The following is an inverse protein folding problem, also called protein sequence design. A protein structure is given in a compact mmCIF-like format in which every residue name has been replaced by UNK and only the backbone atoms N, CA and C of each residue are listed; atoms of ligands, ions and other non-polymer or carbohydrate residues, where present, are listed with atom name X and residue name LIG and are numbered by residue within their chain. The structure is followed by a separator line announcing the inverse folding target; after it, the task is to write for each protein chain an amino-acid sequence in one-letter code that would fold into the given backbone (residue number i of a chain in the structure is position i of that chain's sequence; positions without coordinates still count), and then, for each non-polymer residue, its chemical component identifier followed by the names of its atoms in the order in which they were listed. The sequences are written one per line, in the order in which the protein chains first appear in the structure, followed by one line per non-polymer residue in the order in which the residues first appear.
data_IF_913109755102
#
_entry.id   IF_913109755102
#
_cell.length_a   1.000
_cell.length_b   1.000
_cell.length_c   1.000
_cell.angle_alpha   90.00
_cell.angle_beta   90.00
_cell.angle_gamma   90.00
#
_symmetry.space_group_name_H-M   'P 1'
#
loop_
_entity.id
_entity.type
_entity.pdbx_description
1 polymer ?
#
# COMPACT_ATOMS: atom_id res chain seq x y z
N UNK A 1 -14.90 -16.03 60.10
CA UNK A 1 -15.36 -15.67 61.33
C UNK A 1 -15.27 -14.26 61.28
N UNK A 2 -15.85 -13.30 62.37
CA UNK A 2 -15.72 -12.19 61.58
C UNK A 2 -15.18 -10.76 62.33
N UNK A 3 -15.01 -9.69 61.66
CA UNK A 3 -14.57 -8.50 61.97
C UNK A 3 -15.56 -7.40 61.37
N UNK A 4 -15.74 -6.00 62.30
CA UNK A 4 -17.03 -5.67 62.60
C UNK A 4 -17.21 -4.37 62.17
N UNK A 5 -18.16 -4.08 61.76
CA UNK A 5 -18.45 -2.54 60.93
C UNK A 5 -18.32 -1.53 61.30
N UNK A 6 -17.85 -0.35 61.31
CA UNK A 6 -18.18 1.04 61.33
C UNK A 6 -17.21 2.30 60.80
N UNK A 7 -17.76 3.00 59.75
CA UNK A 7 -18.90 3.99 59.71
C UNK A 7 -18.74 5.00 58.83
N UNK A 8 -19.83 6.22 58.62
CA UNK A 8 -20.04 6.54 57.60
C UNK A 8 -20.27 8.21 57.29
N UNK A 9 -19.37 8.66 56.64
CA UNK A 9 -19.36 10.42 56.56
C UNK A 9 -18.77 10.78 55.33
N UNK A 10 -19.36 12.01 54.41
CA UNK A 10 -20.61 12.43 54.44
C UNK A 10 -20.41 13.44 53.30
N UNK A 11 -20.96 14.31 52.30
CA UNK A 11 -21.22 14.51 51.35
C UNK A 11 -21.19 16.36 51.29
N UNK A 12 -20.25 16.83 49.82
CA UNK A 12 -20.61 18.40 49.39
C UNK A 12 -19.40 18.24 48.38
N UNK A 13 -19.29 18.56 47.14
CA UNK A 13 -20.23 19.45 46.38
C UNK A 13 -20.39 21.06 46.39
N UNK A 14 -19.96 21.17 44.60
CA UNK A 14 -20.28 22.92 44.32
C UNK A 14 -18.60 23.28 43.68
N UNK A 15 -18.51 24.08 42.88
CA UNK A 15 -19.08 24.79 41.54
C UNK A 15 -18.43 25.18 40.47
N UNK A 16 -17.96 25.19 39.40
CA UNK A 16 -17.53 26.01 38.15
C UNK A 16 -16.46 27.41 38.25
N UNK A 17 -15.73 27.25 37.09
CA UNK A 17 -15.43 28.30 36.75
C UNK A 17 -13.75 28.52 35.62
N UNK A 18 -13.78 28.94 34.87
CA UNK A 18 -12.65 29.36 33.83
C UNK A 18 -12.42 30.94 33.56
N UNK A 19 -11.63 32.22 33.28
CA UNK A 19 -9.97 31.45 32.42
C UNK A 19 -9.29 31.91 32.85
N UNK A 20 -7.66 31.79 31.64
CA UNK A 20 -7.68 31.74 30.26
C UNK A 20 -6.28 32.59 29.97
N UNK A 21 -5.66 32.02 28.80
CA UNK A 21 -4.32 32.70 27.97
C UNK A 21 -3.40 33.03 28.08
N UNK A 22 -1.64 32.52 27.74
CA UNK A 22 -0.98 33.27 27.43
C UNK A 22 0.02 31.76 26.51
N UNK A 23 0.29 32.39 24.93
CA UNK A 23 1.13 32.68 24.24
C UNK A 23 2.47 33.08 23.94
N UNK A 24 3.07 31.84 23.26
CA UNK A 24 3.98 32.79 22.22
C UNK A 24 5.00 31.64 21.97
N UNK A 25 5.23 31.07 20.91
CA UNK A 25 4.86 31.88 19.30
C UNK A 25 6.02 30.86 17.91
N UNK A 26 5.62 30.77 16.87
CA UNK A 26 6.29 30.56 15.86
C UNK A 26 5.74 31.88 14.80
N UNK A 27 6.68 31.52 13.65
CA UNK A 27 6.89 32.95 12.76
C UNK A 27 6.28 32.42 11.68
N UNK A 28 5.48 32.98 10.91
CA UNK A 28 4.85 32.97 9.45
C UNK A 28 5.24 34.49 9.09
N UNK A 29 4.89 34.79 7.80
CA UNK A 29 5.26 36.15 7.02
C UNK A 29 3.92 36.19 6.06
N UNK A 30 3.34 37.42 6.71
CA UNK A 30 2.21 37.63 5.57
C UNK A 30 2.52 38.76 4.55
N UNK A 31 1.45 38.43 3.13
CA UNK A 31 0.80 39.63 2.62
C UNK A 31 0.99 40.57 2.00
N UNK A 32 1.18 40.71 0.89
CA UNK A 32 0.95 41.83 0.28
C UNK A 32 0.05 41.74 -1.21
N UNK A 33 -0.71 42.28 -2.08
CA UNK A 33 -1.34 41.90 -2.97
C UNK A 33 -2.14 42.96 -4.10
N UNK A 34 -3.08 42.44 -4.91
CA UNK A 34 -3.57 43.58 -5.98
C UNK A 34 -2.80 43.92 -7.04
N UNK A 35 -2.75 43.74 -7.97
CA UNK A 35 -3.49 44.25 -9.66
C UNK A 35 -2.71 45.61 -9.79
N UNK A 36 -2.82 46.14 -11.04
CA UNK A 36 -3.44 46.53 -12.23
C UNK A 36 -3.23 46.48 -13.32
N UNK A 37 -4.03 46.19 -14.31
CA UNK A 37 -3.82 46.14 -16.13
C UNK A 37 -2.38 46.78 -16.51
N UNK A 38 -2.83 45.84 -17.81
CA UNK A 38 -2.40 46.66 -19.40
C UNK A 38 -3.15 45.99 -20.23
N UNK A 39 -4.56 46.80 -21.07
CA UNK A 39 -4.39 46.50 -22.07
C UNK A 39 -5.08 47.38 -22.84
N UNK A 40 -4.79 48.19 -23.73
CA UNK A 40 -5.09 49.42 -24.68
C UNK A 40 -4.43 49.69 -25.86
N UNK A 41 -4.81 50.13 -27.37
CA UNK A 41 -4.02 49.92 -28.40
C UNK A 41 -4.05 51.49 -28.81
N UNK A 42 -2.91 52.09 -29.00
CA UNK A 42 -2.08 52.92 -29.93
C UNK A 42 -1.03 52.86 -30.04
N UNK A 43 -0.66 52.70 -31.69
CA UNK A 43 -0.25 53.17 -32.78
C UNK A 43 0.47 54.14 -33.48
N UNK A 44 1.45 53.93 -34.13
CA UNK A 44 1.78 55.02 -35.13
C UNK A 44 3.33 55.75 -35.60
N UNK A 45 3.64 55.77 -36.51
CA UNK A 45 5.12 56.85 -36.66
C UNK A 45 6.44 56.47 -35.25
N UNK A 46 7.73 56.61 -36.28
CA UNK A 46 8.57 57.22 -36.36
C UNK A 46 9.78 56.29 -37.03
N UNK A 47 10.43 57.38 -37.68
CA UNK A 47 11.36 57.17 -38.64
C UNK A 47 12.22 57.95 -38.44
N UNK A 48 13.68 57.43 -39.08
CA UNK A 48 15.12 58.57 -39.01
C UNK A 48 15.88 58.43 -37.90
N UNK A 49 17.35 58.34 -37.72
CA UNK A 49 18.47 57.43 -38.68
C UNK A 49 19.91 57.32 -37.86
N UNK A 50 20.27 57.03 -38.61
CA UNK A 50 21.95 56.42 -38.08
C UNK A 50 22.86 57.80 -37.82
N UNK A 51 23.54 57.34 -36.89
CA UNK A 51 25.17 57.78 -36.81
C UNK A 51 25.95 56.91 -36.27
N UNK A 52 27.31 56.45 -37.25
CA UNK A 52 28.42 55.88 -36.32
C UNK A 52 29.45 56.95 -36.23
N UNK A 53 30.28 56.34 -35.30
CA UNK A 53 31.65 57.41 -35.33
C UNK A 53 32.58 55.53 -34.87
N UNK A 54 33.84 55.23 -35.43
CA UNK A 54 34.77 54.95 -34.98
C UNK A 54 35.92 55.86 -34.35
N UNK A 55 36.83 55.79 -33.46
CA UNK A 55 37.61 53.95 -33.33
C UNK A 55 37.93 54.25 -32.17
N UNK A 56 38.58 52.95 -31.64
CA UNK A 56 40.53 52.47 -31.28
C UNK A 56 40.26 51.49 -30.66
N UNK A 57 41.45 50.98 -30.92
CA UNK A 57 41.99 49.25 -30.06
C UNK A 57 42.44 49.79 -28.60
N UNK A 58 41.85 48.74 -27.71
CA UNK A 58 43.19 48.74 -26.43
C UNK A 58 43.36 47.30 -26.15
N UNK A 59 44.29 46.65 -26.37
CA UNK A 59 44.56 45.24 -26.31
C UNK A 59 44.70 44.71 -25.07
N UNK A 60 43.91 45.28 -24.08
CA UNK A 60 44.34 44.08 -22.76
C UNK A 60 43.59 42.79 -22.43
N UNK A 61 44.72 41.92 -22.64
CA UNK A 61 45.22 40.62 -22.08
C UNK A 61 44.52 40.30 -20.88
N UNK A 62 43.02 40.39 -20.78
CA UNK A 62 42.27 40.06 -19.51
C UNK A 62 42.27 38.01 -19.65
N UNK A 63 43.00 37.43 -18.98
CA UNK A 63 42.79 36.06 -18.62
C UNK A 63 41.98 35.87 -17.65
N UNK A 64 40.85 35.45 -18.36
CA UNK A 64 39.54 35.12 -18.16
C UNK A 64 39.81 34.15 -16.62
N UNK A 65 39.39 34.57 -15.55
CA UNK A 65 39.62 33.58 -14.10
C UNK A 65 39.15 32.15 -14.33
N UNK A 66 39.65 31.99 -13.12
CA UNK A 66 38.85 30.43 -13.43
C UNK A 66 37.73 30.35 -12.71
N UNK A 67 37.16 31.53 -11.90
CA UNK A 67 35.44 31.32 -11.51
C UNK A 67 34.63 31.84 -13.40
N UNK A 68 35.29 33.00 -13.97
CA UNK A 68 34.47 33.17 -15.27
C UNK A 68 34.74 31.86 -16.33
N UNK A 69 35.69 31.15 -16.64
CA UNK A 69 35.95 29.67 -17.18
C UNK A 69 35.24 29.11 -16.40
N UNK A 70 34.52 28.65 -14.99
CA UNK A 70 33.74 27.89 -14.58
C UNK A 70 32.04 28.56 -15.03
N UNK A 71 32.06 29.57 -15.00
CA UNK A 71 30.77 30.19 -15.47
C UNK A 71 30.15 29.91 -16.73
N UNK A 72 31.48 30.41 -18.07
CA UNK A 72 31.57 29.78 -19.13
C UNK A 72 30.82 28.51 -19.54
N UNK A 73 31.58 27.42 -18.81
CA UNK A 73 31.66 26.01 -19.24
C UNK A 73 29.78 25.62 -18.39
N UNK A 74 29.57 26.39 -16.93
CA UNK A 74 28.11 26.19 -16.65
C UNK A 74 26.95 26.37 -17.35
N UNK A 75 27.10 27.94 -17.84
CA UNK A 75 26.34 28.19 -18.86
C UNK A 75 26.55 27.19 -20.44
N UNK A 76 27.16 27.13 -20.71
CA UNK A 76 27.58 26.10 -21.72
C UNK A 76 27.01 24.56 -21.51
N UNK A 77 26.77 24.10 -20.15
CA UNK A 77 26.05 23.01 -19.88
C UNK A 77 24.73 23.30 -19.91
N UNK A 78 24.60 24.59 -19.31
CA UNK A 78 23.00 24.51 -18.94
C UNK A 78 22.37 25.14 -20.59
N UNK A 79 23.09 25.90 -21.26
CA UNK A 79 22.64 26.22 -22.95
C UNK A 79 22.06 24.47 -23.76
N UNK A 80 23.14 23.48 -23.71
CA UNK A 80 23.54 22.32 -23.81
C UNK A 80 22.27 21.01 -23.14
N UNK A 81 21.89 21.29 -21.96
CA UNK A 81 20.79 21.20 -21.57
C UNK A 81 19.35 21.61 -21.95
N UNK A 82 19.48 22.67 -22.24
CA UNK A 82 18.23 23.12 -22.68
C UNK A 82 17.86 22.86 -24.65
N UNK A 83 19.08 22.56 -25.31
CA UNK A 83 19.02 22.25 -26.54
C UNK A 83 18.99 20.90 -27.04
N UNK A 84 19.46 19.90 -25.92
CA UNK A 84 18.82 18.90 -25.80
C UNK A 84 17.47 18.43 -25.72
N UNK A 85 16.84 19.60 -24.62
CA UNK A 85 15.47 19.50 -24.49
C UNK A 85 14.65 19.38 -26.18
N UNK A 86 15.25 20.48 -26.68
CA UNK A 86 14.52 21.23 -27.99
C UNK A 86 14.25 19.92 -29.36
N UNK A 87 15.17 18.52 -28.88
CA UNK A 87 14.74 18.02 -29.22
C UNK A 87 13.89 16.55 -29.46
N UNK A 88 13.03 17.37 -28.39
CA UNK A 88 11.71 16.51 -27.88
C UNK A 88 10.72 17.50 -27.17
N UNK A 89 10.59 18.75 -28.02
CA UNK A 89 9.89 19.53 -27.30
C UNK A 89 8.53 19.34 -27.87
N UNK A 90 7.90 18.21 -27.81
CA UNK A 90 6.10 18.17 -28.38
C UNK A 90 5.34 19.34 -28.04
N UNK A 91 4.80 19.82 -28.79
CA UNK A 91 4.00 21.22 -29.10
C UNK A 91 3.67 21.40 -27.65
N UNK A 92 3.95 22.73 -27.12
CA UNK A 92 2.72 22.56 -26.21
C UNK A 92 1.97 23.18 -26.17
N UNK A 93 0.35 22.05 -25.83
CA UNK A 93 -0.66 22.44 -26.01
C UNK A 93 -1.21 23.64 -24.74
N UNK A 94 -1.54 24.51 -25.38
CA UNK A 94 -2.36 25.77 -24.60
C UNK A 94 -3.52 25.41 -23.80
N UNK A 95 -3.44 25.53 -22.67
CA UNK A 95 -4.13 25.08 -21.38
C UNK A 95 -5.24 26.08 -22.15
N UNK A 96 -6.35 26.00 -22.08
CA UNK A 96 -7.51 26.25 -21.91
C UNK A 96 -8.92 26.08 -20.45
N UNK A 97 -9.92 26.48 -20.95
CA UNK A 97 -10.62 26.38 -19.94
C UNK A 97 -11.31 24.91 -19.31
N UNK A 98 -11.46 24.09 -20.24
CA UNK A 98 -11.38 22.55 -20.14
C UNK A 98 -10.26 21.94 -19.50
N UNK A 99 -9.05 22.03 -19.65
CA UNK A 99 -8.11 21.78 -18.03
C UNK A 99 -8.11 22.59 -17.12
N UNK A 100 -8.57 23.59 -17.28
CA UNK A 100 -8.95 24.06 -15.87
C UNK A 100 -10.20 23.62 -15.03
N UNK A 101 -11.25 23.12 -15.41
CA UNK A 101 -12.18 22.33 -15.21
C UNK A 101 -12.04 20.87 -15.21
N UNK A 102 -10.93 20.51 -15.80
CA UNK A 102 -10.98 18.72 -15.55
C UNK A 102 -10.20 18.38 -14.64
N UNK A 103 -10.27 16.99 -14.08
CA UNK A 103 -9.35 17.02 -12.94
C UNK A 103 -7.79 15.84 -13.54
N UNK A 104 -8.33 15.39 -15.13
CA UNK A 104 -7.81 14.71 -16.19
C UNK A 104 -7.50 15.75 -17.27
N UNK A 105 -6.06 16.19 -17.65
CA UNK A 105 -5.29 16.95 -18.81
C UNK A 105 -4.50 16.14 -19.45
N UNK A 106 -4.80 15.89 -20.89
CA UNK A 106 -4.00 14.86 -21.52
C UNK A 106 -2.82 16.37 -22.50
N UNK A 107 -1.66 16.01 -22.19
CA UNK A 107 -0.96 16.41 -22.95
C UNK A 107 -0.53 16.33 -24.17
N UNK A 108 -1.06 15.83 -24.96
CA UNK A 108 -1.01 15.38 -26.41
C UNK A 108 -2.16 14.95 -27.18
N UNK A 109 -1.86 15.17 -28.45
CA UNK A 109 -3.40 15.16 -29.51
C UNK A 109 -3.68 13.82 -29.53
N UNK A 110 -4.32 13.12 -28.33
CA UNK A 110 -4.39 11.45 -28.18
C UNK A 110 -5.65 11.40 -27.61
N UNK A 111 -6.63 10.09 -28.18
CA UNK A 111 -7.57 9.93 -27.02
C UNK A 111 -7.15 8.89 -26.43
N UNK A 112 -6.10 7.74 -26.79
CA UNK A 112 -5.43 6.98 -25.47
C UNK A 112 -5.45 6.96 -24.16
N UNK A 113 -4.97 8.15 -23.64
CA UNK A 113 -5.23 8.43 -22.35
C UNK A 113 -6.73 8.19 -21.28
N UNK A 114 -7.68 8.46 -22.51
CA UNK A 114 -8.76 7.74 -21.94
C UNK A 114 -8.87 6.22 -21.76
N UNK A 115 -8.74 5.30 -22.55
CA UNK A 115 -8.05 3.81 -22.06
C UNK A 115 -7.48 3.81 -21.29
N UNK A 116 -6.26 4.54 -20.91
CA UNK A 116 -4.80 3.97 -19.77
C UNK A 116 -5.57 4.56 -18.25
N UNK A 117 -6.38 5.62 -17.70
CA UNK A 117 -7.51 6.14 -17.03
C UNK A 117 -7.79 4.62 -16.73
N UNK A 118 -8.82 4.54 -17.50
CA UNK A 118 -10.13 3.68 -17.07
C UNK A 118 -9.19 2.06 -16.76
N UNK A 119 -8.16 1.71 -17.67
CA UNK A 119 -7.31 0.95 -16.91
C UNK A 119 -6.59 0.90 -15.61
N UNK A 120 -5.89 2.30 -15.08
CA UNK A 120 -5.71 2.03 -14.07
C UNK A 120 -6.59 2.50 -12.91
N UNK A 121 -7.43 3.01 -13.19
CA UNK A 121 -8.93 3.26 -12.36
C UNK A 121 -9.56 1.67 -12.09
N UNK A 122 -9.43 0.53 -12.91
CA UNK A 122 -9.93 -0.51 -12.58
C UNK A 122 -8.69 -1.23 -11.85
N UNK A 123 -7.91 -1.25 -11.98
CA UNK A 123 -6.67 -1.84 -11.24
C UNK A 123 -6.38 -1.35 -9.87
N UNK A 124 -6.55 0.21 -10.11
CA UNK A 124 -6.54 0.67 -8.32
C UNK A 124 -7.92 0.13 -7.54
N UNK A 125 -9.03 0.48 -8.41
CA UNK A 125 -9.99 -0.95 -7.52
C UNK A 125 -9.94 -1.97 -7.00
N UNK A 126 -9.49 -2.59 -7.94
CA UNK A 126 -9.17 -4.42 -7.68
C UNK A 126 -8.09 -4.05 -6.57
N UNK A 127 -6.75 -3.68 -6.65
CA UNK A 127 -5.87 -3.22 -5.37
C UNK A 127 -6.16 -2.75 -4.13
N UNK A 128 -7.12 -1.85 -4.21
CA UNK A 128 -7.89 -1.17 -2.44
C UNK A 128 -8.84 -2.24 -2.21
N UNK A 129 -9.32 -3.32 -2.97
CA UNK A 129 -10.73 -4.11 -2.25
C UNK A 129 -9.74 -5.11 -1.85
N UNK A 130 -8.35 -5.63 -2.43
CA UNK A 130 -7.75 -6.90 -2.07
C UNK A 130 -6.97 -6.14 -0.67
N UNK A 131 -7.13 -4.62 -0.62
CA UNK A 131 -5.95 -4.74 0.31
C UNK A 131 -6.69 -4.31 1.49
N UNK A 132 -8.03 -4.38 1.52
CA UNK A 132 -9.41 -4.36 2.54
C UNK A 132 -9.33 -5.64 3.03
N UNK A 133 -9.60 -6.48 1.85
CA UNK A 133 -9.50 -7.66 2.71
C UNK A 133 -8.77 -8.01 3.64
N UNK A 134 -6.91 -7.95 2.69
CA UNK A 134 -6.01 -8.60 3.54
C UNK A 134 -5.63 -7.58 4.70
N UNK A 135 -6.21 -6.47 4.76
CA UNK A 135 -5.88 -6.04 6.64
C UNK A 135 -7.00 -6.56 7.14
N UNK A 136 -8.27 -6.72 7.16
CA UNK A 136 -9.36 -7.50 7.67
C UNK A 136 -9.06 -8.28 7.98
N UNK A 137 -8.01 -9.19 7.43
CA UNK A 137 -8.41 -10.59 7.86
C UNK A 137 -6.77 -10.87 8.83
N UNK A 138 -5.38 -9.83 8.10
CA UNK A 138 -4.83 -9.66 9.15
C UNK A 138 -4.80 -9.44 10.52
N UNK A 139 -5.45 -7.83 10.58
CA UNK A 139 -6.33 -7.46 12.34
C UNK A 139 -7.17 -8.63 12.90
N UNK A 140 -7.45 -9.37 12.46
CA UNK A 140 -8.51 -10.69 12.98
C UNK A 140 -6.84 -11.65 13.32
N UNK A 141 -6.21 -12.14 12.71
CA UNK A 141 -5.65 -13.13 13.21
C UNK A 141 -4.31 -12.32 13.96
N UNK A 142 -3.96 -11.13 13.89
CA UNK A 142 -3.23 -10.50 15.11
C UNK A 142 -3.88 -10.65 16.45
N UNK A 143 -5.24 -10.04 15.88
CA UNK A 143 -5.91 -10.13 17.32
C UNK A 143 -6.10 -11.44 18.21
N UNK A 144 -6.66 -12.40 17.34
CA UNK A 144 -6.50 -13.87 17.69
C UNK A 144 -4.98 -14.02 18.81
N UNK A 145 -4.19 -14.28 17.98
CA UNK A 145 -2.38 -14.27 18.57
C UNK A 145 -2.37 -13.39 19.97
N UNK A 146 -2.54 -12.23 19.79
CA UNK A 146 -2.69 -11.47 21.03
C UNK A 146 -3.18 -12.28 22.13
N UNK A 147 -4.91 -12.37 21.96
CA UNK A 147 -5.58 -13.03 22.86
C UNK A 147 -5.30 -14.06 23.46
N UNK A 148 -4.63 -15.16 22.60
CA UNK A 148 -4.13 -16.28 23.51
C UNK A 148 -2.80 -16.14 24.08
N UNK A 149 -2.07 -15.28 23.71
CA UNK A 149 -0.75 -14.79 23.79
C UNK A 149 -0.88 -14.34 25.65
N UNK A 150 -1.92 -13.65 25.56
CA UNK A 150 -1.82 -12.81 26.85
C UNK A 150 -3.06 -13.49 27.82
N UNK A 151 -4.05 -14.78 27.03
CA UNK A 151 -4.43 -15.74 28.44
C UNK A 151 -3.11 -16.87 28.77
N UNK A 152 -1.85 -16.60 28.42
CA UNK A 152 -0.81 -17.54 28.40
C UNK A 152 0.05 -17.17 29.12
N UNK A 153 -0.36 -16.15 29.57
CA UNK A 153 0.48 -15.03 30.55
C UNK A 153 2.05 -14.61 28.92
N UNK A 154 2.22 -14.54 28.48
CA UNK A 154 3.22 -14.08 27.51
C UNK A 154 2.84 -13.07 26.43
N UNK A 155 3.97 -12.16 25.77
CA UNK A 155 4.01 -10.84 25.33
C UNK A 155 4.78 -11.74 23.71
N UNK A 156 4.67 -11.11 22.68
CA UNK A 156 5.65 -11.18 21.21
C UNK A 156 6.42 -10.77 21.48
N UNK A 157 7.75 -10.97 21.14
CA UNK A 157 8.70 -10.34 21.51
C UNK A 157 9.38 -9.04 20.17
N UNK A 158 9.96 -8.20 20.75
CA UNK A 158 9.66 -6.61 20.14
C UNK A 158 10.52 -6.87 18.46
N UNK A 159 11.18 -7.85 18.63
CA UNK A 159 12.24 -8.48 16.90
C UNK A 159 10.92 -8.83 16.33
N UNK A 160 10.00 -9.86 16.95
CA UNK A 160 9.17 -11.01 16.30
C UNK A 160 8.27 -9.83 15.77
N UNK A 161 7.70 -9.09 16.30
CA UNK A 161 6.84 -7.41 15.82
C UNK A 161 7.13 -7.07 14.98
N UNK A 162 8.80 -6.61 15.19
CA UNK A 162 9.45 -5.69 14.24
C UNK A 162 9.64 -6.28 12.71
N UNK A 163 10.18 -7.45 12.45
CA UNK A 163 10.38 -8.27 11.42
C UNK A 163 8.63 -8.68 10.86
N UNK A 164 7.69 -8.72 11.29
CA UNK A 164 6.40 -9.18 11.50
C UNK A 164 6.09 -7.57 10.22
N UNK A 165 6.13 -6.46 11.13
CA UNK A 165 5.56 -5.57 10.69
C UNK A 165 6.67 -4.81 9.19
N UNK A 166 7.76 -5.29 9.39
CA UNK A 166 8.74 -5.14 8.12
C UNK A 166 7.76 -6.09 6.78
N UNK A 167 7.44 -7.20 7.74
CA UNK A 167 6.76 -7.96 6.09
C UNK A 167 5.80 -6.82 5.47
N UNK A 168 4.57 -7.29 6.38
CA UNK A 168 3.67 -6.56 6.25
C UNK A 168 3.90 -5.19 5.50
N UNK A 169 4.84 -4.43 5.93
CA UNK A 169 4.91 -3.14 5.28
C UNK A 169 5.59 -3.34 3.43
N UNK A 170 6.26 -4.47 3.41
CA UNK A 170 7.27 -4.49 2.05
C UNK A 170 6.29 -5.22 1.09
N UNK A 171 5.10 -6.31 1.83
CA UNK A 171 3.87 -6.67 1.09
C UNK A 171 2.84 -5.62 0.06
N UNK A 172 2.53 -4.57 1.54
CA UNK A 172 1.51 -3.98 0.97
C UNK A 172 2.37 -3.03 0.07
N UNK A 173 3.30 -2.59 -0.18
CA UNK A 173 4.29 -1.39 -1.08
C UNK A 173 4.51 -2.21 -2.46
N UNK A 174 4.63 -3.83 -2.45
CA UNK A 174 4.72 -4.16 -3.37
C UNK A 174 3.50 -4.88 -4.48
N UNK A 175 2.13 -4.28 -3.86
CA UNK A 175 0.86 -4.85 -3.76
C UNK A 175 0.93 -3.43 -4.63
N UNK A 176 0.58 -1.96 -3.84
CA UNK A 176 0.25 -0.97 -4.46
C UNK A 176 1.36 -0.77 -5.48
N UNK A 177 2.08 -1.08 -5.81
CA UNK A 177 2.94 -0.97 -6.77
C UNK A 177 2.74 -1.87 -8.17
N UNK A 178 1.63 -2.55 -8.17
CA UNK A 178 1.68 -3.86 -9.07
C UNK A 178 0.64 -3.35 -10.50
N UNK A 179 0.70 -3.08 -11.36
CA UNK A 179 1.25 -2.39 -12.86
C UNK A 179 -0.47 -2.85 -13.34
N UNK A 180 -1.12 -2.14 -13.93
CA UNK A 180 -2.23 -2.50 -14.75
C UNK A 180 -2.10 -3.37 -15.69
N UNK A 181 -2.89 -3.95 -16.81
CA UNK A 181 -2.71 -4.44 -17.72
C UNK A 181 -3.18 -3.43 -19.12
N UNK A 182 -2.23 -3.17 -19.87
CA UNK A 182 -2.48 -2.37 -21.05
C UNK A 182 -4.03 -2.77 -22.00
N UNK A 183 -4.53 -4.47 -21.82
CA UNK A 183 -5.40 -4.56 -22.38
C UNK A 183 -7.20 -4.43 -21.25
N UNK A 184 -8.11 -3.72 -21.89
CA UNK A 184 -9.02 -3.74 -21.30
C UNK A 184 -9.63 -4.96 -21.42
N UNK A 185 -10.07 -5.62 -20.13
CA UNK A 185 -10.97 -6.89 -19.84
C UNK A 185 -12.40 -6.32 -20.01
N UNK A 186 -13.04 -7.94 -20.24
CA UNK A 186 -14.73 -7.59 -20.16
C UNK A 186 -15.43 -7.46 -19.05
N UNK A 187 -14.43 -7.96 -17.86
CA UNK A 187 -15.22 -8.64 -16.62
C UNK A 187 -14.83 -7.18 -15.97
N UNK A 188 -16.05 -6.88 -14.68
CA UNK A 188 -16.31 -5.98 -13.96
C UNK A 188 -15.85 -6.18 -12.77
N UNK A 189 -14.57 -5.38 -12.27
CA UNK A 189 -14.73 -5.56 -10.76
C UNK A 189 -15.69 -5.15 -10.01
N UNK A 190 -15.72 -6.11 -9.45
CA UNK A 190 -16.84 -5.64 -7.67
C UNK A 190 -16.68 -4.25 -7.36
N UNK A 191 -17.61 -3.52 -6.91
CA UNK A 191 -17.80 -2.20 -6.53
C UNK A 191 -16.82 -2.05 -5.28
N UNK A 192 -18.01 -2.82 -4.44
CA UNK A 192 -17.46 -2.70 -2.99
C UNK A 192 -17.51 -3.75 -2.18
N UNK A 193 -16.83 -3.38 -0.72
CA UNK A 193 -16.35 -4.97 -0.33
C UNK A 193 -17.57 -5.03 0.53
N UNK A 194 -18.54 -5.17 1.13
CA UNK A 194 -20.20 -5.26 0.94
C UNK A 194 -20.64 -6.18 0.05
N UNK A 195 -20.33 -6.65 -0.67
CA UNK A 195 -21.28 -7.41 -1.58
C UNK A 195 -21.16 -8.94 -1.57
N UNK A 196 -22.12 -9.37 -0.70
CA UNK A 196 -22.53 -10.97 -0.36
C UNK A 196 -21.32 -11.83 -0.19
N UNK A 197 -20.68 -12.14 -1.72
CA UNK A 197 -19.57 -12.90 -1.98
C UNK A 197 -17.97 -12.47 -1.77
N UNK A 198 -17.85 -11.36 -1.37
CA UNK A 198 -16.57 -10.95 -0.80
C UNK A 198 -16.71 -11.05 0.81
N UNK A 199 -17.90 -10.87 1.31
CA UNK A 199 -18.53 -11.00 2.88
C UNK A 199 -18.02 -12.09 3.15
N UNK A 200 -18.59 -13.28 2.32
CA UNK A 200 -18.18 -14.19 2.46
C UNK A 200 -17.05 -15.26 2.44
N UNK A 201 -16.42 -15.12 1.59
CA UNK A 201 -14.90 -15.36 1.00
C UNK A 201 -14.30 -14.77 2.62
N UNK A 202 -14.40 -13.38 3.14
CA UNK A 202 -13.89 -12.49 4.00
C UNK A 202 -14.42 -14.09 5.57
N UNK A 203 -15.14 -13.94 5.80
CA UNK A 203 -15.90 -14.82 6.69
C UNK A 203 -15.36 -16.51 7.07
N UNK A 204 -15.44 -17.10 5.83
CA UNK A 204 -15.36 -18.57 5.38
C UNK A 204 -13.04 -18.51 5.59
N UNK A 205 -12.55 -17.32 4.73
CA UNK A 205 -11.69 -17.32 5.23
C UNK A 205 -11.29 -17.19 6.49
N UNK A 206 -11.48 -16.18 7.59
CA UNK A 206 -11.43 -15.41 8.49
C UNK A 206 -11.21 -17.38 9.53
N UNK A 207 -12.47 -18.00 8.93
CA UNK A 207 -12.92 -19.22 9.86
C UNK A 207 -12.01 -20.29 9.71
N UNK A 208 -11.22 -20.60 9.12
CA UNK A 208 -10.21 -21.37 8.18
C UNK A 208 -8.67 -20.76 9.01
N UNK A 209 -8.32 -19.64 8.62
CA UNK A 209 -7.52 -18.89 9.48
C UNK A 209 -7.65 -19.36 11.29
N UNK A 210 -8.71 -19.44 12.01
CA UNK A 210 -9.12 -19.26 13.36
C UNK A 210 -9.00 -21.03 13.72
N UNK A 211 -9.76 -21.89 12.87
CA UNK A 211 -9.15 -23.42 13.30
C UNK A 211 -8.33 -23.78 12.88
N UNK A 212 -7.24 -23.15 12.13
CA UNK A 212 -5.74 -23.68 11.43
C UNK A 212 -4.89 -23.13 13.10
N UNK A 213 -5.24 -22.00 13.69
CA UNK A 213 -4.42 -21.42 14.72
C UNK A 213 -5.18 -21.90 16.18
N UNK A 214 -6.08 -22.41 16.81
CA UNK A 214 -6.83 -22.70 17.42
C UNK A 214 -6.02 -24.44 17.29
N UNK A 215 -6.11 -25.21 16.29
CA UNK A 215 -5.26 -26.52 16.45
C UNK A 215 -4.32 -26.67 16.80
N UNK A 216 -3.35 -25.56 16.17
CA UNK A 216 -1.99 -25.41 16.32
C UNK A 216 -1.70 -25.21 17.39
N UNK A 217 -2.30 -24.40 18.41
CA UNK A 217 -2.04 -24.22 19.60
C UNK A 217 -2.29 -25.11 20.73
N UNK A 218 -3.63 -25.58 20.63
CA UNK A 218 -3.82 -26.79 21.21
C UNK A 218 -3.14 -28.50 20.86
N UNK A 219 -2.35 -27.78 19.60
CA UNK A 219 -1.32 -29.07 19.50
C UNK A 219 -0.39 -28.72 20.40
N UNK A 220 0.37 -27.75 20.65
CA UNK A 220 1.31 -26.98 21.39
C UNK A 220 1.20 -26.98 23.02
N UNK A 221 0.19 -26.93 23.24
CA UNK A 221 -0.51 -27.17 24.63
C UNK A 221 -0.31 -28.63 25.13
N UNK A 222 0.11 -29.46 24.59
CA UNK A 222 0.01 -30.98 24.39
C UNK A 222 1.57 -30.93 25.39
N UNK A 223 2.69 -30.04 24.58
CA UNK A 223 3.81 -30.60 24.86
C UNK A 223 4.58 -29.39 26.02
N UNK A 224 3.50 -28.51 26.87
CA UNK A 224 3.71 -27.61 27.37
C UNK A 224 3.07 -27.90 29.05
N UNK A 225 3.82 -28.11 30.02
CA UNK A 225 3.62 -28.36 31.66
C UNK A 225 2.71 -27.29 31.98
N UNK A 226 1.61 -27.65 32.70
CA UNK A 226 0.71 -26.31 33.71
C UNK A 226 1.64 -25.54 33.97
N UNK A 227 2.18 -24.66 33.79
CA UNK A 227 2.90 -23.60 34.33
C UNK A 227 1.87 -22.00 34.58
N UNK A 228 1.54 -21.61 35.73
CA UNK A 228 0.37 -20.58 35.80
C UNK A 228 1.63 -19.32 35.65
N UNK A 229 1.47 -18.46 34.73
CA UNK A 229 2.34 -17.73 34.39
C UNK A 229 1.22 -16.71 34.64
N UNK A 230 1.65 -15.13 35.15
CA UNK A 230 1.43 -14.36 35.38
C UNK A 230 1.19 -13.19 34.09
N UNK A 231 0.16 -12.42 33.58
CA UNK A 231 -0.46 -12.31 32.76
C UNK A 231 0.25 -10.67 32.62
N UNK A 232 0.35 -10.26 33.81
CA UNK A 232 1.49 -8.95 33.69
C UNK A 232 3.01 -9.24 33.67
N UNK A 233 3.83 -10.08 33.51
CA UNK A 233 5.02 -10.62 34.00
C UNK A 233 5.68 -10.21 32.44
N UNK A 234 7.42 -10.25 32.53
CA UNK A 234 7.74 -9.79 31.39
C UNK A 234 8.11 -10.97 30.58
N UNK A 235 8.29 -10.61 29.68
CA UNK A 235 8.37 -11.37 28.17
C UNK A 235 9.08 -12.40 28.75
N UNK A 236 8.80 -13.84 28.78
CA UNK A 236 9.11 -15.19 28.97
C UNK A 236 9.00 -16.00 27.26
N UNK A 237 10.02 -16.66 26.86
CA UNK A 237 9.73 -17.66 25.94
C UNK A 237 9.24 -18.80 25.89
N UNK A 238 7.84 -19.12 25.46
CA UNK A 238 7.61 -20.07 25.63
C UNK A 238 7.15 -20.84 24.26
N UNK A 239 6.31 -22.27 24.56
CA UNK A 239 6.46 -22.73 23.39
C UNK A 239 4.99 -22.56 22.23
N UNK A 240 4.20 -21.88 23.11
CA UNK A 240 2.68 -21.87 22.42
C UNK A 240 3.13 -20.10 21.71
N UNK A 241 4.29 -19.18 22.17
CA UNK A 241 4.24 -17.85 21.68
C UNK A 241 5.01 -18.58 20.47
N UNK A 242 5.89 -19.41 20.87
CA UNK A 242 6.95 -19.84 19.27
C UNK A 242 6.21 -20.52 18.15
N UNK A 243 4.82 -21.30 18.47
CA UNK A 243 4.04 -21.40 17.27
C UNK A 243 3.06 -20.54 16.77
N UNK A 244 2.90 -19.58 17.90
CA UNK A 244 1.70 -18.61 17.45
C UNK A 244 2.32 -17.86 16.48
N UNK A 245 3.34 -17.46 16.48
CA UNK A 245 4.37 -16.43 15.72
C UNK A 245 4.65 -17.19 14.66
N UNK A 246 4.96 -18.15 14.39
CA UNK A 246 5.07 -18.84 13.46
C UNK A 246 3.85 -19.39 12.60
N UNK A 247 2.76 -19.40 13.19
CA UNK A 247 1.39 -19.86 12.35
C UNK A 247 1.00 -18.26 12.08
N UNK A 248 1.30 -17.22 12.97
CA UNK A 248 0.76 -16.12 12.51
C UNK A 248 1.35 -15.32 11.18
N UNK A 249 2.63 -15.89 11.13
CA UNK A 249 3.82 -15.60 9.60
C UNK A 249 3.20 -16.31 8.76
N UNK A 250 2.88 -17.39 8.94
CA UNK A 250 2.48 -18.46 7.84
C UNK A 250 1.18 -17.84 7.52
N UNK A 251 -0.03 -17.61 8.00
CA UNK A 251 -1.29 -17.14 8.11
C UNK A 251 -1.48 -15.59 7.32
N UNK A 252 -0.45 -15.17 7.52
CA UNK A 252 0.06 -13.45 6.91
C UNK A 252 0.22 -13.81 5.60
N UNK A 253 1.72 -14.35 5.43
CA UNK A 253 1.79 -15.12 3.96
C UNK A 253 1.07 -15.67 2.96
N UNK A 254 0.18 -16.60 3.50
CA UNK A 254 -1.23 -16.92 2.86
C UNK A 254 -2.05 -16.22 2.59
N UNK A 255 -2.59 -15.13 3.49
CA UNK A 255 -3.58 -13.98 3.45
C UNK A 255 -2.89 -13.01 2.09
N UNK A 256 -1.51 -12.50 2.22
CA UNK A 256 -1.28 -11.43 0.62
C UNK A 256 -1.28 -12.89 -0.62
N UNK A 257 -0.81 -13.48 -0.71
CA UNK A 257 -0.94 -14.66 -1.50
C UNK A 257 -2.08 -15.26 -2.32
N UNK A 258 -3.24 -15.81 -1.47
CA UNK A 258 -4.53 -15.87 -2.45
C UNK A 258 -5.01 -14.76 -2.47
N UNK A 259 -5.09 -13.53 -1.99
CA UNK A 259 -5.93 -12.82 -1.88
C UNK A 259 -5.86 -11.31 -3.03
N UNK A 260 -4.57 -12.14 -3.54
CA UNK A 260 -3.84 -11.48 -5.20
C UNK A 260 -4.51 -11.98 -6.48
N UNK A 261 -4.91 -10.31 -6.35
CA UNK A 261 -5.89 -10.53 -7.98
C UNK A 261 -4.87 -9.92 -8.63
N UNK A 262 -4.38 -10.71 -9.63
CA UNK A 262 -3.74 -10.19 -10.97
C UNK A 262 -4.46 -9.86 -12.30
N UNK A 263 -4.43 -10.92 -12.93
CA UNK A 263 -5.18 -11.07 -14.22
C UNK A 263 -7.14 -11.40 -13.92
N UNK A 264 -7.44 -10.50 -14.24
CA UNK A 264 -7.30 -9.77 -15.78
C UNK A 264 -7.54 -8.11 -15.51
N UNK A 265 -7.10 -7.89 -14.11
CA UNK A 265 -6.53 -6.21 -14.15
C UNK A 265 -4.89 -5.68 -12.98
N UNK A 266 -4.65 -6.74 -12.71
CA UNK A 266 -3.30 -6.29 -13.12
C UNK A 266 -2.59 -7.27 -12.99
N UNK A 267 -1.14 -7.06 -13.12
CA UNK A 267 0.36 -8.27 -13.66
C UNK A 267 -0.01 -9.33 -12.52
N UNK A 268 0.28 -10.40 -12.60
CA UNK A 268 0.14 -11.72 -12.03
C UNK A 268 1.19 -11.47 -10.73
N UNK A 269 1.48 -12.69 -9.96
CA UNK A 269 2.15 -12.49 -8.68
C UNK A 269 4.23 -12.86 -9.34
N UNK A 270 3.81 -13.58 -10.59
CA UNK A 270 5.19 -13.82 -11.62
C UNK A 270 5.45 -12.49 -11.88
N UNK A 271 4.56 -11.97 -12.67
CA UNK A 271 5.32 -10.77 -13.82
C UNK A 271 5.61 -9.46 -12.50
N UNK A 272 5.14 -9.47 -11.40
CA UNK A 272 5.43 -8.50 -10.10
C UNK A 272 7.00 -8.63 -9.45
N UNK A 273 7.85 -8.79 -10.35
CA UNK A 273 9.27 -9.57 -9.64
C UNK A 273 9.32 -8.92 -8.17
N UNK A 274 9.15 -7.52 -7.87
CA UNK A 274 9.59 -7.31 -6.21
C UNK A 274 8.71 -7.98 -5.34
N UNK A 275 7.27 -8.35 -5.28
CA UNK A 275 6.36 -9.15 -4.64
C UNK A 275 7.03 -10.48 -4.91
N UNK A 276 7.20 -10.97 -5.74
CA UNK A 276 7.91 -12.64 -6.08
C UNK A 276 8.81 -13.03 -5.17
N UNK A 277 9.97 -11.88 -4.85
CA UNK A 277 10.85 -11.91 -4.13
C UNK A 277 10.59 -11.51 -3.16
N UNK A 278 10.08 -10.91 -2.95
CA UNK A 278 9.62 -10.75 -1.03
C UNK A 278 8.93 -11.81 -0.45
N UNK A 279 8.20 -12.42 -1.38
CA UNK A 279 7.66 -13.24 -1.35
C UNK A 279 8.33 -14.76 -0.68
N UNK A 280 9.38 -15.07 -1.95
CA UNK A 280 10.65 -15.64 -1.73
C UNK A 280 11.37 -15.93 -0.49
N UNK A 281 11.63 -14.91 -0.04
CA UNK A 281 12.17 -14.73 1.41
C UNK A 281 11.07 -15.00 2.27
N UNK A 282 9.76 -13.97 2.46
CA UNK A 282 9.29 -14.63 3.36
C UNK A 282 8.94 -15.93 3.96
N UNK A 283 8.61 -16.75 2.50
CA UNK A 283 8.31 -18.42 2.89
C UNK A 283 9.86 -19.26 3.18
N UNK A 284 11.00 -18.39 2.54
CA UNK A 284 12.21 -19.24 3.25
C UNK A 284 12.69 -19.05 4.17
N UNK A 285 12.24 -17.72 4.72
CA UNK A 285 12.10 -17.34 6.17
C UNK A 285 11.47 -18.37 7.17
N UNK A 286 10.18 -18.52 6.45
CA UNK A 286 9.10 -19.23 7.50
C UNK A 286 9.83 -20.72 7.57
N UNK A 287 10.24 -20.97 6.58
CA UNK A 287 10.97 -22.64 6.16
C UNK A 287 12.75 -22.78 7.14
N UNK A 288 13.16 -21.91 7.20
CA UNK A 288 14.42 -22.09 8.10
C UNK A 288 13.74 -21.79 9.65
N UNK A 289 13.08 -20.98 10.09
CA UNK A 289 12.71 -20.88 11.52
C UNK A 289 12.19 -22.50 11.72
N UNK A 290 11.32 -22.54 11.09
CA UNK A 290 10.28 -23.65 11.21
C UNK A 290 11.01 -25.61 11.01
N UNK A 291 11.95 -25.51 10.46
CA UNK A 291 12.55 -26.37 10.16
C UNK A 291 13.85 -26.69 11.20
N UNK A 292 13.87 -25.73 11.77
CA UNK A 292 15.28 -25.30 13.27
C UNK A 292 16.73 -25.11 12.73
N UNK A 293 16.98 -24.98 11.03
CA UNK A 293 18.44 -25.59 11.00
C UNK A 293 19.37 -24.10 11.07
N UNK A 294 18.98 -23.02 11.28
CA UNK A 294 19.84 -22.35 11.87
C UNK A 294 19.60 -21.63 13.54
N UNK A 295 20.07 -22.54 14.22
CA UNK A 295 19.58 -22.32 15.95
C UNK A 295 19.86 -21.18 16.49
N UNK A 296 21.09 -20.40 15.82
CA UNK A 296 21.35 -18.69 16.18
C UNK A 296 20.53 -18.27 15.84
N UNK A 297 19.78 -18.62 14.78
CA UNK A 297 18.47 -17.29 14.15
C UNK A 297 16.99 -17.64 15.37
N UNK A 298 17.19 -18.77 15.04
CA UNK A 298 15.73 -19.26 16.28
C UNK A 298 16.14 -18.27 17.24
N UNK A 299 17.31 -18.81 18.22
CA UNK A 299 17.97 -18.02 19.59
C UNK A 299 17.56 -16.48 19.67
N UNK A 300 18.27 -15.82 18.57
CA UNK A 300 17.94 -14.17 18.09
C UNK A 300 16.25 -13.72 18.50
N UNK A 301 15.83 -14.45 17.65
CA UNK A 301 14.35 -14.49 17.65
C UNK A 301 13.68 -14.53 18.90
N UNK A 302 14.02 -15.71 20.38
CA UNK A 302 13.63 -16.15 21.19
C UNK A 302 12.47 -17.32 20.92
N UNK A 303 12.87 -18.12 19.94
CA UNK A 303 11.98 -18.80 19.88
C UNK A 303 12.44 -20.56 20.20
N UNK A 304 11.45 -20.93 21.21
CA UNK A 304 12.09 -22.25 21.88
C UNK A 304 11.77 -23.21 21.06
N UNK A 305 13.15 -24.33 21.10
CA UNK A 305 13.37 -25.30 20.23
C UNK A 305 11.97 -26.36 20.55
N UNK A 306 11.20 -26.33 19.00
CA UNK A 306 10.10 -27.06 18.68
C UNK A 306 10.31 -28.73 19.30
N UNK A 307 9.20 -29.41 19.81
CA UNK A 307 9.36 -31.19 19.82
C UNK A 307 9.51 -31.48 18.87
N UNK A 308 10.21 -32.74 17.82
CA UNK A 308 10.53 -33.31 16.85
C UNK A 308 8.96 -33.44 16.34
N UNK A 309 8.22 -34.00 17.49
CA UNK A 309 6.56 -34.55 16.84
C UNK A 309 6.23 -33.47 16.89
N UNK A 310 6.06 -32.09 16.75
CA UNK A 310 5.22 -30.76 16.76
C UNK A 310 5.70 -30.47 15.84
N UNK A 311 7.49 -30.12 15.45
CA UNK A 311 7.78 -29.80 14.16
C UNK A 311 7.39 -30.05 12.87
N UNK A 312 7.33 -31.34 12.99
CA UNK A 312 7.65 -32.32 12.12
C UNK A 312 5.94 -32.84 11.23
N UNK A 313 5.11 -32.01 12.33
CA UNK A 313 3.60 -31.64 11.56
C UNK A 313 3.41 -30.32 11.45
N UNK A 314 4.12 -29.35 11.73
CA UNK A 314 3.84 -28.19 11.45
C UNK A 314 4.08 -27.41 9.82
N UNK A 315 5.08 -28.22 9.31
CA UNK A 315 5.32 -27.81 8.30
C UNK A 315 4.04 -28.13 6.90
N UNK A 316 3.82 -29.69 7.27
CA UNK A 316 2.71 -30.41 5.96
C UNK A 316 1.16 -29.64 6.87
N UNK A 317 0.98 -29.19 8.06
CA UNK A 317 -0.22 -28.47 8.39
C UNK A 317 -0.17 -27.03 7.99
N UNK A 318 1.04 -26.46 7.51
CA UNK A 318 1.00 -24.88 7.17
C UNK A 318 0.27 -25.15 5.31
N UNK A 319 1.27 -26.55 4.86
CA UNK A 319 0.99 -26.62 3.38
C UNK A 319 -0.52 -27.22 3.09
N UNK A 320 -1.38 -28.23 4.34
CA UNK A 320 -2.43 -28.23 4.13
C UNK A 320 -3.72 -26.57 4.47
N UNK A 321 -2.78 -26.35 5.09
CA UNK A 321 -3.62 -24.68 5.47
C UNK A 321 -4.07 -23.71 4.16
N UNK A 322 -2.84 -23.82 3.54
CA UNK A 322 -2.84 -22.93 2.29
C UNK A 322 -3.42 -23.31 1.12
N UNK A 323 -3.11 -25.38 1.17
CA UNK A 323 -4.19 -25.51 0.08
C UNK A 323 -5.52 -25.28 0.46
N UNK A 324 -5.94 -25.69 1.62
CA UNK A 324 -7.31 -25.32 2.00
C UNK A 324 -7.93 -23.89 1.62
N UNK A 325 -7.32 -23.25 2.11
CA UNK A 325 -7.25 -21.38 1.92
C UNK A 325 -7.75 -21.05 0.29
N UNK A 326 -7.04 -21.32 -0.60
CA UNK A 326 -6.50 -21.36 -2.02
C UNK A 326 -7.90 -22.11 -2.66
N UNK A 327 -8.38 -23.44 -2.04
CA UNK A 327 -9.26 -23.61 -2.43
C UNK A 327 -10.41 -22.87 -2.35
N UNK A 328 -10.96 -22.53 -1.11
CA UNK A 328 -11.86 -21.67 -0.39
C UNK A 328 -12.12 -20.61 -1.77
N UNK A 329 -11.20 -19.85 -1.74
CA UNK A 329 -11.05 -18.65 -2.69
C UNK A 329 -11.44 -19.08 -4.27
N UNK A 330 -10.56 -20.37 -4.15
CA UNK A 330 -11.00 -20.61 -5.92
C UNK A 330 -12.33 -20.57 -6.02
N UNK A 331 -13.32 -21.52 -5.01
CA UNK A 331 -14.05 -21.83 -5.29
C UNK A 331 -14.86 -21.03 -5.19
N UNK A 332 -15.08 -19.82 -4.18
CA UNK A 332 -16.32 -18.90 -4.32
C UNK A 332 -15.84 -17.53 -5.71
N UNK A 333 -14.40 -17.87 -6.09
CA UNK A 333 -14.55 -17.03 -7.78
C UNK A 333 -14.96 -17.66 -8.66
N UNK A 334 -14.88 -19.22 -8.63
CA UNK A 334 -16.04 -19.96 -9.55
C UNK A 334 -17.25 -19.75 -9.09
N UNK A 335 -18.23 -20.23 -8.31
CA UNK A 335 -19.46 -19.87 -7.72
C UNK A 335 -19.82 -17.93 -8.57
N UNK A 336 -19.60 -17.68 -7.99
CA UNK A 336 -19.55 -16.35 -8.03
C UNK A 336 -18.60 -15.40 -9.27
N UNK A 337 -18.44 -15.57 -10.47
CA UNK A 337 -17.86 -14.70 -11.66
C UNK A 337 -18.19 -13.66 -11.60
N UNK A 338 -17.23 -12.62 -12.14
CA UNK A 338 -17.60 -11.12 -11.86
C UNK A 338 -18.64 -11.08 -13.56
N UNK A 339 -18.82 -9.87 -13.08
CA UNK A 339 -20.34 -9.67 -13.85
C UNK A 339 -19.61 -9.40 -15.21
N UNK A 340 -19.61 -10.02 -16.73
CA UNK A 340 -19.59 -9.35 -17.72
C UNK A 340 -21.18 -8.33 -18.47
N UNK A 341 -20.38 -7.56 -18.77
CA UNK A 341 -21.87 -6.60 -19.05
C UNK A 341 -21.95 -7.28 -20.70
N UNK A 342 -22.87 -7.35 -20.62
CA UNK A 342 -23.82 -7.94 -22.11
C UNK A 342 -24.03 -7.02 -23.40
N UNK A 343 -22.76 -6.36 -23.41
CA UNK A 343 -22.27 -4.85 -24.49
C UNK A 343 -22.55 -5.54 -25.61
N UNK A 344 -22.39 -6.89 -25.99
CA UNK A 344 -21.87 -7.74 -27.17
C UNK A 344 -23.61 -8.16 -28.16
N UNK A 345 -24.23 -8.24 -26.65
CA UNK A 345 -26.03 -8.55 -27.09
C UNK A 345 -26.84 -7.53 -26.91
N UNK A 346 -26.23 -5.88 -26.90
CA UNK A 346 -27.10 -5.19 -27.06
C UNK A 346 -26.62 -4.06 -28.53
N UNK A 347 -25.20 -4.45 -28.59
CA UNK A 347 -24.83 -4.26 -30.15
C UNK A 347 -25.46 -4.98 -31.04
N UNK A 348 -25.24 -5.99 -30.67
CA UNK A 348 -26.22 -7.08 -32.07
C UNK A 348 -27.98 -6.61 -32.07
N UNK A 349 -28.30 -6.31 -31.13
CA UNK A 349 -29.94 -5.91 -31.07
C UNK A 349 -29.98 -4.21 -31.64
N UNK A 350 -28.82 -3.22 -31.42
CA UNK A 350 -28.85 -2.17 -32.14
C UNK A 350 -28.50 -2.17 -33.50
N UNK A 351 -27.83 -3.24 -34.04
CA UNK A 351 -27.72 -3.31 -35.29
C UNK A 351 -28.56 -3.94 -36.32
N UNK A 352 -29.21 -5.15 -35.62
CA UNK A 352 -30.36 -5.50 -36.18
C UNK A 352 -31.77 -4.78 -36.10
N UNK A 353 -31.84 -3.42 -35.09
CA UNK A 353 -32.56 -2.63 -35.28
C UNK A 353 -32.59 -1.23 -36.04
N UNK A 354 -31.21 -1.09 -36.42
CA UNK A 354 -30.60 -0.76 -37.68
C UNK A 354 -30.90 -0.98 -38.88
N UNK A 355 -30.61 -1.98 -39.09
CA UNK A 355 -31.08 -2.95 -40.85
C UNK A 355 -32.69 -2.68 -41.37
N UNK A 356 -33.75 -3.39 -39.37
CA UNK A 356 -34.96 -3.21 -39.47
C UNK A 356 -35.52 -1.70 -39.48
N UNK A 357 -34.42 -0.91 -40.13
CA UNK A 357 -34.74 1.33 -40.25
C UNK A 357 -33.96 1.44 -41.87
N UNK A 358 -33.57 0.64 -42.48
CA UNK A 358 -32.96 0.62 -43.40
C UNK A 358 -34.21 -0.42 -44.91
N UNK A 359 -34.84 -1.05 -44.46
CA UNK A 359 -35.98 -1.10 -45.02
C UNK A 359 -37.93 -1.23 -44.59
#
# INVERSE_FOLDING_TARGET
MPLAQSGNSKTSKDESAKPENSKKSKPGVEVAGKAVNHNAEASSKGKVVKKSDYCNHAAGNQHLTTAEMQQQKLKKMLDELNEESDGRSTPIVKLGDASMASPFTAKHASVAPTTDIICQGRSTLVTTLQMFKILGLNCLTIAYVLSVMYLDGVKLGDIQATINGVFIVAFFLFISNARPLPTLSAERPHPNIFFSNVFLSLMGQFALHLIFLISSVKEAEKYMPEECIEPDSDFHPNLVNTVSYMVSMMLQVATFVVNYMGHPFNQSIIENKPFLYALGVAVGFFTIITSDLFRDLNDWLKLVPLPVGLRDKLLPWALLMFSSYYSWERLLRWAFPGKIPAWRTRQRQVAVSSEKKQV
#
